data_IF_678997178616
#
_entry.id   IF_678997178616
#
_cell.length_a   1.000
_cell.length_b   1.000
_cell.length_c   1.000
_cell.angle_alpha   90.00
_cell.angle_beta   90.00
_cell.angle_gamma   90.00
#
_symmetry.space_group_name_H-M   'P 1'
#
loop_
_entity.id
_entity.type
_entity.pdbx_description
1 polymer ?
#
# COMPACT_ATOMS: atom_id res chain seq x y z
N UNK A 1 13.64 -14.22 10.19
CA UNK A 1 12.71 -13.28 10.61
C UNK A 1 12.25 -12.43 9.09
N UNK A 2 11.25 -13.13 8.99
CA UNK A 2 10.49 -12.89 7.41
C UNK A 2 9.89 -12.05 7.23
N UNK A 3 10.31 -11.21 5.98
CA UNK A 3 10.14 -10.16 5.43
C UNK A 3 8.91 -9.56 5.45
N UNK A 4 8.00 -10.57 5.82
CA UNK A 4 6.21 -10.47 6.02
C UNK A 4 5.93 -9.90 7.36
N UNK A 5 7.28 -9.80 8.51
CA UNK A 5 6.79 -8.98 9.50
C UNK A 5 7.37 -7.97 9.64
N UNK A 6 8.58 -7.84 8.69
CA UNK A 6 9.25 -6.18 9.13
C UNK A 6 7.82 -5.36 8.10
N UNK A 7 6.95 -5.59 7.19
CA UNK A 7 5.93 -5.23 6.42
C UNK A 7 4.98 -5.24 6.87
N UNK A 8 4.42 -5.55 7.89
CA UNK A 8 3.14 -5.47 8.85
C UNK A 8 3.59 -4.63 9.85
N UNK A 9 5.06 -4.75 10.44
CA UNK A 9 5.26 -3.39 11.52
C UNK A 9 5.62 -2.17 11.04
N UNK A 10 6.26 -2.41 10.03
CA UNK A 10 6.58 -1.08 9.21
C UNK A 10 5.49 -0.36 8.43
N UNK A 11 4.73 -1.06 8.01
CA UNK A 11 3.41 -0.34 7.02
C UNK A 11 2.63 0.48 7.98
N UNK A 12 2.31 1.67 8.65
CA UNK A 12 1.59 2.78 8.72
C UNK A 12 0.45 2.68 8.76
N UNK A 13 -0.24 2.71 9.98
CA UNK A 13 -1.88 2.43 9.58
C UNK A 13 -2.66 3.64 8.26
N UNK A 14 -1.55 4.79 8.07
CA UNK A 14 -1.72 5.36 7.11
C UNK A 14 -0.80 5.05 6.32
N UNK A 15 -0.54 5.08 4.72
CA UNK A 15 0.51 4.75 4.18
C UNK A 15 0.33 5.56 2.55
N UNK A 16 1.37 6.05 1.84
CA UNK A 16 1.86 6.41 0.83
C UNK A 16 2.00 5.90 -0.47
N UNK A 17 1.57 5.70 -1.31
CA UNK A 17 1.76 5.13 -2.39
C UNK A 17 3.45 4.59 -2.53
N UNK A 18 4.03 5.39 -2.55
CA UNK A 18 6.00 5.12 -2.63
C UNK A 18 6.18 4.31 -1.70
N UNK A 19 5.85 4.43 -0.30
CA UNK A 19 6.00 3.92 1.20
C UNK A 19 5.52 2.19 0.38
N UNK A 20 4.50 1.64 -0.62
CA UNK A 20 3.82 0.57 -0.80
C UNK A 20 4.64 0.34 -1.62
N UNK A 21 5.57 0.73 -2.63
CA UNK A 21 6.11 0.54 -3.37
C UNK A 21 7.60 0.02 -2.98
N UNK A 22 8.36 0.97 -2.18
CA UNK A 22 9.31 0.75 -1.99
C UNK A 22 9.28 -0.74 -0.81
N UNK A 23 8.20 -0.94 0.10
CA UNK A 23 7.63 -2.10 0.92
C UNK A 23 7.72 -3.49 -0.35
N UNK A 24 7.17 -3.12 -1.36
CA UNK A 24 6.96 -4.06 -2.62
C UNK A 24 8.17 -4.85 -3.40
N UNK A 25 8.90 -3.51 -3.20
CA UNK A 25 10.48 -3.91 -3.84
C UNK A 25 10.22 -3.74 -5.54
N UNK A 26 9.38 -2.53 -5.81
CA UNK A 26 8.93 -2.57 -7.28
C UNK A 26 9.67 -1.24 -7.58
N UNK A 27 9.88 -1.42 -8.78
CA UNK A 27 10.41 -0.24 -9.26
C UNK A 27 9.34 0.98 -9.25
N UNK A 28 9.89 1.95 -9.19
CA UNK A 28 9.50 3.52 -9.17
C UNK A 28 8.37 3.65 -10.42
N UNK A 29 8.75 2.91 -11.27
CA UNK A 29 8.41 3.42 -12.97
C UNK A 29 6.94 2.54 -12.98
N UNK A 30 6.95 1.61 -11.97
CA UNK A 30 6.02 0.82 -12.30
C UNK A 30 4.35 1.18 -11.09
N UNK A 31 4.37 2.93 -10.39
CA UNK A 31 3.64 3.08 -10.16
C UNK A 31 2.37 2.92 -10.35
N UNK A 32 1.75 3.01 -11.94
CA UNK A 32 0.78 2.77 -12.47
C UNK A 32 -0.17 1.47 -12.24
N UNK A 33 1.03 0.31 -11.76
CA UNK A 33 0.13 -0.98 -11.23
C UNK A 33 0.22 -1.06 -10.45
N UNK A 34 0.77 -0.16 -9.22
CA UNK A 34 0.91 -0.57 -7.90
C UNK A 34 -0.63 0.46 -7.46
N UNK A 35 -0.66 1.63 -8.44
CA UNK A 35 -2.10 3.02 -8.58
C UNK A 35 -3.09 1.61 -8.80
N UNK A 36 -3.53 0.98 -9.34
CA UNK A 36 -4.49 0.18 -10.34
C UNK A 36 -4.87 -1.16 -9.17
N UNK A 37 -3.46 -1.73 -8.67
CA UNK A 37 -3.87 -2.89 -7.34
C UNK A 37 -4.36 -1.93 -6.03
N UNK A 38 -3.81 -0.69 -5.83
CA UNK A 38 -5.07 0.10 -4.79
C UNK A 38 -6.14 0.42 -5.19
N UNK A 39 -6.18 0.62 -6.82
CA UNK A 39 -7.93 0.72 -6.52
C UNK A 39 -8.76 -0.53 -6.40
N UNK A 40 -8.44 -2.00 -6.60
CA UNK A 40 -8.65 -2.94 -6.34
C UNK A 40 -9.07 -3.32 -4.88
N UNK A 41 -7.84 -3.04 -3.98
CA UNK A 41 -7.99 -3.11 -2.82
C UNK A 41 -9.57 -2.56 -2.04
N UNK A 42 -8.94 -1.27 -2.56
CA UNK A 42 -10.08 0.49 -2.49
C UNK A 42 -11.52 -0.71 -2.41
N UNK A 43 -11.58 -1.14 -3.65
CA UNK A 43 -13.34 -1.88 -4.43
C UNK A 43 -13.64 -2.99 -2.98
N UNK A 44 -12.66 -3.77 -2.84
CA UNK A 44 -12.87 -5.02 -1.95
C UNK A 44 -12.54 -4.52 -0.13
N UNK A 45 -13.02 -2.98 -0.12
CA UNK A 45 -12.86 -2.72 1.30
C UNK A 45 -11.59 -3.12 2.51
N UNK A 46 -9.99 -3.31 2.07
CA UNK A 46 -9.07 -3.50 2.38
C UNK A 46 -8.25 -2.19 3.00
N UNK A 47 -8.18 -0.98 1.26
CA UNK A 47 -7.79 0.14 2.16
C UNK A 47 -9.23 1.09 1.98
N UNK A 48 -8.90 2.35 2.52
CA UNK A 48 -9.45 3.56 2.01
C UNK A 48 -8.72 4.82 1.72
N UNK A 49 -9.10 5.42 0.44
CA UNK A 49 -8.62 6.29 -0.05
C UNK A 49 -8.59 7.76 0.84
N UNK A 50 -7.40 7.85 1.30
CA UNK A 50 -7.51 9.09 1.86
C UNK A 50 -7.33 10.44 0.67
N UNK A 51 -6.11 10.48 -0.13
CA UNK A 51 -5.87 11.37 -0.99
C UNK A 51 -5.18 10.83 -2.37
N UNK A 52 -4.69 11.94 -3.18
CA UNK A 52 -4.05 11.36 -4.44
C UNK A 52 -2.79 10.42 -4.22
N UNK A 53 -2.40 10.54 -3.15
CA UNK A 53 -1.04 9.32 -3.31
C UNK A 53 -1.05 8.68 -1.68
N UNK A 54 -2.47 8.81 -0.45
CA UNK A 54 -2.61 8.58 0.50
C UNK A 54 -3.59 7.62 0.55
N UNK A 55 -3.25 6.12 1.55
CA UNK A 55 -4.37 5.32 1.57
C UNK A 55 -3.99 4.85 3.11
N UNK A 56 -5.23 4.23 3.62
CA UNK A 56 -5.46 4.15 4.79
C UNK A 56 -5.72 2.45 4.83
N UNK A 57 -4.90 1.60 5.55
CA UNK A 57 -5.49 -0.14 5.81
C UNK A 57 -6.87 -0.05 7.09
N UNK A 58 -7.42 -0.72 5.99
CA UNK A 58 -8.78 -1.24 6.93
C UNK A 58 -8.35 -2.64 7.56
N UNK A 59 -8.22 -2.08 8.80
CA UNK A 59 -8.28 -3.21 9.55
C UNK A 59 -9.57 -3.96 9.87
N UNK A 60 -10.13 -5.32 9.85
CA UNK A 60 -11.00 -5.64 10.35
C UNK A 60 -10.73 -7.01 11.33
#
# INVERSE_FOLDING_TARGET
MGVYNTIKEELPRQFSIFQLITILGIDSQEVRKVRNLLKQFHKQGFVKRLSKNMYEKIEK
#
